data_IF_896601880509
#
_entry.id   IF_896601880509
#
_cell.length_a   1.000
_cell.length_b   1.000
_cell.length_c   1.000
_cell.angle_alpha   90.00
_cell.angle_beta   90.00
_cell.angle_gamma   90.00
#
_symmetry.space_group_name_H-M   'P 1'
#
loop_
_entity.id
_entity.type
_entity.pdbx_description
1 polymer ?
#
# COMPACT_ATOMS: atom_id res chain seq x y z
N UNK A 1 -74.43 98.59 -27.25
CA UNK A 1 -73.55 100.06 -27.27
C UNK A 1 -72.78 99.44 -25.77
N UNK A 2 -71.56 99.57 -25.66
CA UNK A 2 -70.41 99.81 -24.60
C UNK A 2 -70.87 99.53 -23.30
N UNK A 3 -70.22 99.06 -22.41
CA UNK A 3 -69.41 99.20 -21.27
C UNK A 3 -70.85 99.78 -20.01
N UNK A 4 -70.46 98.58 -18.53
CA UNK A 4 -70.00 99.15 -17.75
C UNK A 4 -69.31 98.25 -17.01
N UNK A 5 -68.20 99.01 -16.00
CA UNK A 5 -67.28 98.59 -15.36
C UNK A 5 -67.32 98.89 -14.13
N UNK A 6 -66.76 97.57 -13.22
CA UNK A 6 -66.24 97.36 -11.70
C UNK A 6 -66.06 96.12 -11.03
N UNK A 7 -64.73 95.96 -11.33
CA UNK A 7 -63.69 95.79 -10.22
C UNK A 7 -64.33 95.21 -8.72
N UNK A 8 -64.19 93.70 -8.19
CA UNK A 8 -64.05 92.94 -7.04
C UNK A 8 -62.85 92.10 -7.25
N UNK A 9 -61.19 92.72 -6.46
CA UNK A 9 -60.46 91.87 -6.61
C UNK A 9 -60.53 91.08 -5.01
N UNK A 10 -60.72 89.36 -4.88
CA UNK A 10 -60.43 88.69 -3.97
C UNK A 10 -58.95 87.92 -3.96
N UNK A 11 -58.23 88.40 -2.78
CA UNK A 11 -57.10 87.83 -2.45
C UNK A 11 -56.96 86.73 -2.09
N UNK A 12 -56.58 86.12 -2.47
CA UNK A 12 -56.48 84.68 -1.87
C UNK A 12 -54.80 84.73 -0.82
N UNK A 13 -55.72 84.23 0.57
CA UNK A 13 -54.81 83.92 1.55
C UNK A 13 -54.52 82.27 1.14
N UNK A 14 -53.70 81.35 1.38
CA UNK A 14 -53.18 80.21 1.15
C UNK A 14 -52.66 80.26 2.50
N UNK A 15 -53.85 79.80 3.55
CA UNK A 15 -53.19 79.58 5.15
C UNK A 15 -52.36 77.88 4.77
N UNK A 16 -51.06 78.34 4.11
CA UNK A 16 -49.77 76.63 4.61
C UNK A 16 -50.14 76.48 5.91
N UNK A 17 -51.16 75.39 6.20
CA UNK A 17 -51.16 74.38 7.45
C UNK A 17 -49.72 73.49 7.23
N UNK A 18 -48.29 74.27 8.41
CA UNK A 18 -47.36 73.42 8.10
C UNK A 18 -47.87 72.10 9.00
N UNK A 19 -47.30 71.16 8.51
CA UNK A 19 -47.87 69.58 9.17
C UNK A 19 -46.33 69.40 9.77
N UNK A 20 -46.61 69.64 10.92
CA UNK A 20 -45.34 68.65 11.74
C UNK A 20 -44.73 67.21 11.51
N UNK A 21 -43.45 67.45 11.29
CA UNK A 21 -42.76 66.18 10.62
C UNK A 21 -42.22 65.32 11.71
N UNK A 22 -42.78 65.43 13.03
CA UNK A 22 -42.24 65.07 13.92
C UNK A 22 -43.09 64.25 14.93
N UNK A 23 -42.82 62.90 15.59
CA UNK A 23 -43.72 62.11 16.35
C UNK A 23 -42.92 61.79 17.29
N UNK A 24 -43.73 61.79 18.69
CA UNK A 24 -43.22 60.83 19.43
C UNK A 24 -43.98 59.23 19.50
N UNK A 25 -43.28 58.55 19.66
CA UNK A 25 -42.98 57.36 19.19
C UNK A 25 -42.21 56.38 20.36
N UNK A 26 -43.69 55.62 21.01
CA UNK A 26 -43.02 54.43 22.12
C UNK A 26 -43.83 53.29 22.38
N UNK A 27 -43.41 52.12 22.41
CA UNK A 27 -44.63 51.13 22.24
C UNK A 27 -43.85 50.05 23.10
N UNK A 28 -44.44 49.48 23.91
CA UNK A 28 -44.18 48.20 24.51
C UNK A 28 -45.46 47.25 24.09
N UNK A 29 -44.67 45.97 23.36
CA UNK A 29 -45.42 44.59 23.50
C UNK A 29 -46.31 44.33 22.33
N UNK A 30 -46.06 45.43 21.05
CA UNK A 30 -46.84 46.21 19.58
C UNK A 30 -46.78 44.83 18.96
N UNK A 31 -47.91 44.48 18.30
CA UNK A 31 -47.52 43.78 17.41
C UNK A 31 -46.57 44.08 15.49
N UNK A 32 -46.55 43.45 15.18
CA UNK A 32 -45.94 44.18 14.13
C UNK A 32 -46.58 44.29 12.71
N UNK A 33 -47.79 43.93 12.80
CA UNK A 33 -48.98 43.99 11.87
C UNK A 33 -49.29 45.14 12.47
N UNK A 34 -49.38 45.67 13.26
CA UNK A 34 -50.29 47.15 13.98
C UNK A 34 -48.67 48.08 13.93
N UNK A 35 -47.87 47.86 13.74
CA UNK A 35 -46.73 48.47 13.36
C UNK A 35 -46.78 49.21 11.97
N UNK A 36 -46.91 48.24 11.31
CA UNK A 36 -47.15 48.26 9.87
C UNK A 36 -48.41 49.18 9.18
N UNK A 37 -49.30 49.06 10.21
CA UNK A 37 -50.16 49.56 9.73
C UNK A 37 -50.55 51.18 10.04
N UNK A 38 -49.72 51.45 11.18
CA UNK A 38 -48.89 52.62 11.64
C UNK A 38 -48.08 53.43 10.56
N UNK A 39 -47.32 52.51 10.42
CA UNK A 39 -46.16 53.44 9.45
C UNK A 39 -46.77 53.78 8.14
N UNK A 40 -47.68 52.50 7.62
CA UNK A 40 -48.67 52.75 6.53
C UNK A 40 -49.26 54.40 6.62
N UNK A 41 -49.96 54.72 7.71
CA UNK A 41 -50.59 55.76 7.48
C UNK A 41 -50.20 56.83 7.82
N UNK A 42 -49.24 56.72 8.60
CA UNK A 42 -48.39 58.36 9.06
C UNK A 42 -47.55 58.49 7.51
N UNK A 43 -46.72 57.38 7.15
CA UNK A 43 -45.95 57.28 5.72
C UNK A 43 -46.77 57.95 4.56
N UNK A 44 -47.88 57.64 4.54
CA UNK A 44 -49.18 57.67 3.49
C UNK A 44 -48.60 56.94 2.36
N UNK A 45 -48.11 55.42 2.65
CA UNK A 45 -47.52 54.61 1.68
C UNK A 45 -48.79 53.50 1.94
N UNK A 46 -48.89 52.48 0.70
CA UNK A 46 -49.66 51.25 0.89
C UNK A 46 -48.78 49.95 1.03
N UNK A 47 -49.02 49.83 1.71
CA UNK A 47 -48.11 48.26 2.31
C UNK A 47 -48.48 46.83 2.24
N UNK A 48 -48.50 45.86 1.60
CA UNK A 48 -49.07 44.79 0.96
C UNK A 48 -48.47 43.94 1.99
N UNK A 49 -49.30 42.70 2.69
CA UNK A 49 -48.34 42.02 4.09
C UNK A 49 -48.80 41.03 3.37
N UNK A 50 -48.15 39.96 2.71
CA UNK A 50 -47.79 38.42 2.35
C UNK A 50 -48.31 37.04 2.84
N UNK A 51 -48.10 37.29 4.17
CA UNK A 51 -48.15 36.53 5.18
C UNK A 51 -48.19 37.33 6.68
N UNK A 52 -49.19 36.45 7.59
CA UNK A 52 -49.29 37.44 8.86
C UNK A 52 -47.86 37.15 9.81
N UNK A 53 -47.49 38.36 10.69
CA UNK A 53 -46.25 38.41 10.83
C UNK A 53 -46.76 38.24 12.45
N UNK A 54 -46.39 37.17 13.41
CA UNK A 54 -46.57 37.24 14.98
C UNK A 54 -45.73 37.65 15.36
N UNK A 55 -45.35 38.72 15.78
CA UNK A 55 -44.38 39.25 16.21
C UNK A 55 -44.40 40.60 16.86
N UNK A 56 -43.92 40.70 18.24
CA UNK A 56 -43.79 41.27 19.51
C UNK A 56 -42.92 42.29 19.33
N UNK A 57 -42.80 44.00 19.41
CA UNK A 57 -42.15 45.16 18.92
C UNK A 57 -42.13 45.71 20.56
N UNK A 58 -40.94 46.04 20.76
CA UNK A 58 -40.34 46.98 21.85
C UNK A 58 -39.49 48.05 21.50
N UNK A 59 -39.94 49.77 21.39
CA UNK A 59 -39.34 50.69 20.60
C UNK A 59 -39.59 51.92 21.84
N UNK A 60 -38.14 52.37 22.30
CA UNK A 60 -38.17 53.18 22.60
C UNK A 60 -37.39 54.58 22.24
N UNK A 61 -38.44 55.34 22.51
CA UNK A 61 -37.53 56.85 21.94
C UNK A 61 -37.07 57.77 23.32
N UNK A 62 -35.84 58.37 22.97
CA UNK A 62 -35.28 59.77 23.99
C UNK A 62 -35.36 61.19 23.27
N UNK A 63 -36.16 61.00 21.81
CA UNK A 63 -36.31 62.01 20.64
C UNK A 63 -37.55 62.05 19.99
N UNK A 64 -37.81 63.07 19.37
CA UNK A 64 -38.94 63.09 18.80
C UNK A 64 -38.48 62.70 17.07
N UNK A 65 -39.23 61.54 16.55
CA UNK A 65 -38.56 61.04 15.17
C UNK A 65 -39.24 61.69 14.04
N UNK A 66 -38.37 61.58 12.92
CA UNK A 66 -38.60 61.87 11.62
C UNK A 66 -40.18 61.00 10.86
N UNK A 67 -41.22 61.50 10.28
CA UNK A 67 -41.78 60.59 9.49
C UNK A 67 -41.12 59.63 8.67
N UNK A 68 -40.64 59.89 7.66
CA UNK A 68 -39.21 58.57 6.61
C UNK A 68 -38.79 58.11 7.62
N UNK A 69 -38.38 58.39 9.16
CA UNK A 69 -37.34 57.74 9.59
C UNK A 69 -38.23 56.26 10.23
N UNK A 70 -39.28 56.51 10.39
CA UNK A 70 -40.48 54.92 10.51
C UNK A 70 -40.30 54.13 9.96
N UNK A 71 -40.23 54.38 8.42
CA UNK A 71 -39.99 53.17 7.31
C UNK A 71 -38.91 52.76 7.64
N UNK A 72 -37.49 53.41 7.85
CA UNK A 72 -36.17 52.91 7.92
C UNK A 72 -36.46 52.14 8.86
N UNK A 73 -37.13 52.40 10.03
CA UNK A 73 -36.81 51.63 11.30
C UNK A 73 -37.60 50.34 11.14
N UNK A 74 -39.01 50.22 10.24
CA UNK A 74 -39.80 48.67 9.94
C UNK A 74 -38.73 47.98 8.94
N UNK A 75 -37.99 48.55 8.30
CA UNK A 75 -37.16 48.10 6.89
C UNK A 75 -35.93 47.53 7.61
N UNK A 76 -35.29 48.02 8.98
CA UNK A 76 -34.42 47.35 9.74
C UNK A 76 -35.20 46.04 10.61
N UNK A 77 -36.13 46.45 11.22
CA UNK A 77 -37.20 44.92 11.98
C UNK A 77 -37.19 44.21 11.14
N UNK A 78 -37.71 44.22 9.83
CA UNK A 78 -38.12 43.66 8.41
C UNK A 78 -37.20 42.57 8.04
N UNK A 79 -35.55 43.31 8.37
CA UNK A 79 -34.58 42.77 7.70
C UNK A 79 -33.96 41.76 9.03
N UNK A 80 -34.00 42.27 10.24
CA UNK A 80 -34.15 41.45 11.34
C UNK A 80 -34.34 39.86 11.35
N UNK A 81 -36.05 39.68 11.05
CA UNK A 81 -36.78 39.00 11.15
C UNK A 81 -36.55 37.69 9.88
N UNK A 82 -35.74 38.22 8.74
CA UNK A 82 -35.85 37.80 7.50
C UNK A 82 -36.94 38.03 6.74
N UNK A 83 -37.45 39.12 6.68
CA UNK A 83 -38.57 39.76 5.21
C UNK A 83 -37.83 40.88 4.87
N UNK A 84 -37.95 41.14 3.92
CA UNK A 84 -37.52 42.46 3.05
C UNK A 84 -38.90 43.41 2.92
N UNK A 85 -38.72 44.55 2.91
CA UNK A 85 -39.48 45.56 1.88
C UNK A 85 -39.13 46.16 0.70
N UNK A 86 -40.10 45.53 -0.58
CA UNK A 86 -39.91 45.43 -1.67
C UNK A 86 -40.52 46.65 -2.36
N UNK A 87 -40.59 48.07 -3.37
CA UNK A 87 -41.25 48.45 -3.69
C UNK A 87 -41.80 47.84 -5.44
N UNK A 88 -43.20 47.86 -5.08
CA UNK A 88 -43.95 47.18 -6.67
C UNK A 88 -44.90 48.35 -6.87
N UNK A 89 -44.20 48.95 -7.73
CA UNK A 89 -45.10 50.41 -8.67
C UNK A 89 -45.33 51.24 -6.89
N UNK A 90 -46.63 51.51 -7.27
CA UNK A 90 -47.28 52.42 -6.52
C UNK A 90 -47.50 51.78 -4.69
N UNK A 91 -46.88 50.30 -4.48
CA UNK A 91 -46.99 50.01 -3.22
C UNK A 91 -45.64 49.52 -2.91
N UNK A 92 -45.61 49.02 -1.45
CA UNK A 92 -45.04 48.58 -0.35
C UNK A 92 -45.28 47.05 -0.66
N UNK A 93 -44.61 45.91 -0.69
CA UNK A 93 -45.09 44.50 -0.91
C UNK A 93 -43.59 44.31 0.59
N UNK A 94 -44.00 43.30 1.56
CA UNK A 94 -43.48 42.63 2.48
C UNK A 94 -43.45 41.53 2.24
N UNK A 95 -42.49 40.73 1.86
CA UNK A 95 -42.32 39.49 1.59
C UNK A 95 -41.15 38.59 2.04
N UNK A 96 -41.36 37.55 2.69
CA UNK A 96 -39.83 36.73 2.97
C UNK A 96 -38.65 36.73 2.41
N UNK A 97 -37.56 36.77 3.04
CA UNK A 97 -36.25 36.88 1.42
C UNK A 97 -36.00 35.84 1.45
N UNK A 98 -36.11 35.40 -0.52
CA UNK A 98 -36.08 34.74 -0.91
C UNK A 98 -34.66 33.92 -1.12
N UNK A 99 -33.76 32.90 -1.10
CA UNK A 99 -32.56 32.99 -0.81
C UNK A 99 -32.02 32.86 -2.17
N UNK A 100 -31.27 33.49 -2.43
CA UNK A 100 -30.41 33.75 -4.08
C UNK A 100 -30.40 32.71 -5.29
N UNK A 101 -31.80 33.31 -6.25
CA UNK A 101 -31.51 32.16 -7.10
C UNK A 101 -30.13 31.57 -7.69
N UNK A 102 -30.50 30.14 -7.87
CA UNK A 102 -29.56 29.06 -8.33
C UNK A 102 -28.65 29.31 -9.38
N UNK A 103 -28.69 30.67 -10.12
CA UNK A 103 -27.92 30.72 -11.62
C UNK A 103 -26.56 30.44 -12.24
N UNK A 104 -26.04 29.53 -10.98
CA UNK A 104 -24.66 29.48 -11.64
C UNK A 104 -24.21 27.82 -11.03
N UNK A 105 -25.06 26.37 -10.85
CA UNK A 105 -24.84 25.55 -10.79
C UNK A 105 -24.94 25.06 -11.56
N UNK A 106 -23.17 23.92 -12.11
CA UNK A 106 -23.43 23.50 -13.29
C UNK A 106 -22.92 22.02 -12.83
N UNK A 107 -22.85 20.88 -13.85
CA UNK A 107 -23.06 19.76 -13.63
C UNK A 107 -21.79 19.24 -14.58
N UNK A 108 -20.35 18.54 -14.38
CA UNK A 108 -19.54 18.52 -14.90
C UNK A 108 -19.14 16.97 -14.40
N UNK A 109 -19.30 16.26 -15.66
CA UNK A 109 -18.60 14.23 -15.40
C UNK A 109 -17.12 14.31 -15.94
N UNK A 110 -16.86 13.55 -14.65
CA UNK A 110 -15.52 12.85 -15.22
C UNK A 110 -15.31 11.95 -15.01
N UNK A 111 -14.87 11.03 -16.35
CA UNK A 111 -14.07 9.77 -16.96
C UNK A 111 -12.77 9.39 -15.64
N UNK A 112 -12.79 8.60 -14.96
CA UNK A 112 -11.73 7.95 -14.16
C UNK A 112 -10.66 6.99 -15.15
N UNK A 113 -9.54 6.64 -15.22
CA UNK A 113 -8.75 5.85 -16.74
C UNK A 113 -7.94 4.60 -15.53
N UNK A 114 -7.71 5.26 -13.97
CA UNK A 114 -6.79 4.59 -13.97
C UNK A 114 -7.56 3.85 -11.98
N UNK A 115 -8.69 4.85 -11.43
CA UNK A 115 -9.02 4.04 -10.75
C UNK A 115 -10.35 4.24 -10.46
N UNK A 116 -10.71 3.13 -9.64
CA UNK A 116 -12.92 3.51 -8.96
C UNK A 116 -12.71 4.30 -8.62
N UNK A 117 -14.22 4.52 -9.28
CA UNK A 117 -14.94 5.69 -8.95
C UNK A 117 -15.80 5.54 -7.65
N UNK A 118 -15.68 4.58 -7.23
CA UNK A 118 -16.72 4.58 -6.35
C UNK A 118 -15.63 4.97 -4.85
N UNK A 119 -14.12 4.64 -5.17
CA UNK A 119 -13.29 4.47 -3.98
C UNK A 119 -13.13 6.44 -4.01
N UNK A 120 -12.48 6.83 -5.55
CA UNK A 120 -12.87 8.48 -5.15
C UNK A 120 -13.61 8.70 -4.68
N UNK A 121 -15.17 8.81 -5.09
CA UNK A 121 -16.18 9.31 -4.44
C UNK A 121 -16.56 9.08 -3.04
N UNK A 122 -16.10 8.26 -2.15
CA UNK A 122 -16.09 8.29 -0.63
C UNK A 122 -15.02 8.98 0.29
N UNK A 123 -14.11 9.76 -1.37
CA UNK A 123 -12.73 10.15 -0.25
C UNK A 123 -13.77 12.02 -0.44
N UNK A 124 -14.37 11.83 -1.82
CA UNK A 124 -14.23 13.74 -2.32
C UNK A 124 -15.89 13.43 -1.28
N UNK A 125 -16.65 12.81 -1.25
CA UNK A 125 -17.91 13.06 0.00
C UNK A 125 -17.14 13.50 1.00
N UNK A 126 -16.32 12.84 1.38
CA UNK A 126 -15.66 13.30 3.10
C UNK A 126 -15.28 14.55 3.11
N UNK A 127 -14.29 15.06 1.70
CA UNK A 127 -13.82 16.48 1.36
C UNK A 127 -15.22 17.48 1.55
N UNK A 128 -16.07 17.16 0.80
CA UNK A 128 -17.38 18.11 0.59
C UNK A 128 -18.19 18.00 2.16
N UNK A 129 -18.15 17.00 3.07
CA UNK A 129 -18.79 16.95 3.99
C UNK A 129 -17.52 18.02 5.42
N UNK A 130 -16.50 17.77 5.34
CA UNK A 130 -15.89 18.57 6.19
C UNK A 130 -15.73 20.03 5.98
N UNK A 131 -15.88 20.43 4.76
CA UNK A 131 -15.63 22.16 3.98
C UNK A 131 -16.82 22.33 4.63
N UNK A 132 -16.79 24.36 5.20
CA UNK A 132 -18.01 24.73 5.43
C UNK A 132 -18.35 25.26 4.08
N UNK A 133 -19.73 25.35 3.20
CA UNK A 133 -20.17 25.83 2.37
C UNK A 133 -21.31 27.01 2.96
N UNK A 134 -21.51 28.13 2.08
CA UNK A 134 -22.87 28.85 2.07
C UNK A 134 -23.84 27.88 1.97
N UNK A 135 -24.95 28.57 2.58
CA UNK A 135 -26.43 27.94 2.60
C UNK A 135 -27.03 27.57 1.31
N UNK A 136 -27.28 26.33 0.65
CA UNK A 136 -27.07 26.18 -0.81
C UNK A 136 -25.77 25.92 -2.03
N UNK A 137 -24.53 25.99 -1.51
CA UNK A 137 -23.49 26.22 -1.96
C UNK A 137 -22.94 24.83 -2.16
N UNK A 138 -23.86 23.71 -0.97
CA UNK A 138 -22.43 22.92 -1.53
C UNK A 138 -22.82 22.01 -2.38
N UNK A 139 -21.49 21.29 -2.60
CA UNK A 139 -21.50 20.37 -3.97
C UNK A 139 -21.96 18.85 -3.55
N UNK A 140 -23.09 18.82 -4.75
CA UNK A 140 -23.69 17.30 -4.56
C UNK A 140 -22.31 16.30 -5.33
N UNK A 141 -22.51 15.38 -5.09
CA UNK A 141 -21.10 13.52 -5.84
C UNK A 141 -22.01 12.94 -6.26
N UNK A 142 -22.11 12.21 -7.62
CA UNK A 142 -22.57 11.19 -7.33
C UNK A 142 -21.19 10.26 -8.45
N UNK A 143 -21.40 8.95 -8.74
CA UNK A 143 -21.49 8.38 -9.48
C UNK A 143 -21.04 7.48 -10.24
N UNK A 144 -20.58 6.45 -11.81
CA UNK A 144 -21.34 5.51 -12.44
C UNK A 144 -20.58 4.93 -12.17
N UNK A 145 -20.62 3.33 -11.82
CA UNK A 145 -20.12 2.20 -11.85
C UNK A 145 -20.01 1.75 -13.35
N UNK A 146 -20.81 1.96 -14.29
CA UNK A 146 -20.98 0.82 -15.22
C UNK A 146 -19.91 2.07 -16.58
N UNK A 147 -19.78 3.23 -16.01
CA UNK A 147 -18.79 4.10 -17.05
C UNK A 147 -17.74 4.72 -16.32
N UNK A 148 -17.31 4.41 -14.78
CA UNK A 148 -16.33 4.27 -14.19
C UNK A 148 -16.26 5.83 -13.61
N UNK A 149 -17.43 7.11 -13.54
CA UNK A 149 -17.06 8.27 -14.35
C UNK A 149 -17.78 8.64 -12.18
N UNK A 150 -17.18 10.00 -11.95
CA UNK A 150 -17.73 10.85 -11.07
C UNK A 150 -18.32 12.19 -11.90
N UNK A 151 -19.64 12.21 -11.06
CA UNK A 151 -20.94 13.45 -11.85
C UNK A 151 -20.35 14.85 -10.29
N UNK A 152 -20.19 15.99 -10.57
CA UNK A 152 -19.78 16.68 -9.87
C UNK A 152 -21.02 17.60 -10.47
N UNK A 153 -22.36 18.18 -9.26
CA UNK A 153 -22.88 19.45 -9.84
C UNK A 153 -22.70 20.19 -8.21
N UNK A 154 -22.49 21.30 -8.49
CA UNK A 154 -22.23 22.58 -7.70
C UNK A 154 -21.87 24.04 -8.55
N UNK A 155 -21.80 24.85 -7.67
CA UNK A 155 -21.10 26.29 -8.42
C UNK A 155 -19.44 25.88 -8.88
N UNK A 156 -19.23 26.98 -9.97
CA UNK A 156 -18.50 26.46 -11.20
C UNK A 156 -17.00 26.83 -10.01
N UNK A 157 -16.78 27.98 -9.11
CA UNK A 157 -15.69 27.92 -8.66
C UNK A 157 -15.58 26.81 -7.50
N UNK A 158 -16.26 26.21 -7.00
CA UNK A 158 -16.46 25.05 -5.84
C UNK A 158 -16.00 23.91 -6.82
N UNK A 159 -16.28 23.90 -8.24
CA UNK A 159 -16.25 22.74 -8.76
C UNK A 159 -14.89 22.32 -9.27
N UNK A 160 -14.42 23.56 -9.59
CA UNK A 160 -13.02 23.70 -10.23
C UNK A 160 -11.91 22.82 -9.34
N UNK A 161 -11.69 23.48 -8.54
CA UNK A 161 -10.51 22.51 -7.43
C UNK A 161 -11.10 21.28 -7.26
N UNK A 162 -12.32 20.76 -7.23
CA UNK A 162 -12.68 18.92 -7.24
C UNK A 162 -11.82 18.80 -8.39
N UNK A 163 -11.94 19.10 -9.43
CA UNK A 163 -11.53 18.51 -10.69
C UNK A 163 -10.48 18.55 -10.99
N UNK A 164 -9.63 19.60 -10.55
CA UNK A 164 -7.85 19.69 -10.87
C UNK A 164 -7.55 18.19 -9.60
N UNK A 165 -7.97 18.61 -8.12
CA UNK A 165 -7.89 16.83 -7.49
C UNK A 165 -8.06 15.87 -8.03
N UNK A 166 -9.45 15.44 -8.65
CA UNK A 166 -9.84 14.19 -9.22
C UNK A 166 -8.73 13.86 -10.20
N UNK A 167 -7.69 15.00 -11.20
CA UNK A 167 -6.74 14.50 -11.76
C UNK A 167 -5.77 14.48 -11.40
N UNK A 168 -4.97 14.87 -10.33
CA UNK A 168 -4.17 14.45 -9.75
C UNK A 168 -4.79 12.75 -8.90
N UNK A 169 -5.54 12.74 -8.56
CA UNK A 169 -6.03 11.46 -7.88
C UNK A 169 -5.36 10.23 -9.08
N UNK A 170 -6.23 10.52 -10.20
CA UNK A 170 -6.28 9.44 -11.15
C UNK A 170 -5.13 9.28 -11.85
N UNK A 171 -4.12 8.87 -11.15
CA UNK A 171 -2.90 8.50 -12.16
C UNK A 171 -2.70 6.78 -11.50
N UNK A 172 -2.28 6.34 -13.14
CA UNK A 172 -1.63 4.90 -13.32
C UNK A 172 -0.97 4.50 -11.76
N UNK A 173 -0.98 3.42 -11.46
CA UNK A 173 -0.69 2.63 -10.20
C UNK A 173 0.27 1.82 -10.59
N UNK A 174 1.36 1.68 -9.88
CA UNK A 174 2.65 1.06 -10.40
C UNK A 174 2.47 -0.58 -10.39
N UNK A 175 3.42 -1.85 -10.84
CA UNK A 175 3.23 -2.36 -10.83
C UNK A 175 4.60 -3.35 -10.07
N UNK A 176 4.54 -4.27 -9.35
CA UNK A 176 5.59 -5.08 -8.95
C UNK A 176 5.48 -6.34 -9.25
N UNK A 177 6.84 -6.77 -10.01
CA UNK A 177 6.94 -8.65 -10.21
C UNK A 177 7.42 -8.96 -9.07
N UNK A 178 7.41 -9.92 -7.91
CA UNK A 178 8.40 -11.13 -7.59
C UNK A 178 7.84 -12.32 -7.64
N UNK A 179 9.47 -12.26 -7.39
CA UNK A 179 9.64 -14.32 -7.89
C UNK A 179 9.88 -14.26 -5.80
N UNK A 180 9.91 -15.57 -5.65
CA UNK A 180 10.61 -16.26 -4.50
C UNK A 180 10.72 -17.53 -4.76
N UNK A 181 11.91 -17.85 -4.42
CA UNK A 181 12.79 -19.20 -4.32
C UNK A 181 12.86 -19.63 -2.92
N UNK A 182 11.91 -20.85 -2.62
CA UNK A 182 12.22 -21.86 -1.27
C UNK A 182 13.26 -23.06 -1.67
N UNK A 183 14.27 -22.65 -1.03
CA UNK A 183 15.27 -23.59 -1.42
C UNK A 183 15.52 -24.74 -0.13
N UNK A 184 16.25 -25.66 0.00
CA UNK A 184 16.00 -27.13 1.24
C UNK A 184 18.00 -27.01 0.70
N UNK A 185 18.59 -26.79 1.80
CA UNK A 185 20.05 -26.67 1.83
C UNK A 185 20.51 -27.78 2.90
N UNK A 186 21.60 -28.55 2.37
CA UNK A 186 22.52 -29.51 3.18
C UNK A 186 23.53 -29.07 3.55
N UNK A 187 23.84 -28.51 4.87
CA UNK A 187 24.95 -27.84 5.30
C UNK A 187 26.32 -28.66 5.24
N UNK A 188 26.09 -29.89 5.51
CA UNK A 188 27.07 -30.61 5.50
C UNK A 188 28.06 -30.51 4.24
N UNK A 189 27.11 -30.55 3.01
CA UNK A 189 27.76 -30.70 1.90
C UNK A 189 27.74 -29.50 1.39
N UNK A 190 27.15 -28.07 1.73
CA UNK A 190 27.46 -26.90 1.60
C UNK A 190 29.07 -26.32 1.89
N UNK A 191 29.45 -26.87 3.07
CA UNK A 191 30.82 -26.93 4.06
C UNK A 191 31.87 -27.98 2.97
N UNK A 192 31.75 -28.91 2.80
CA UNK A 192 32.57 -29.74 2.06
C UNK A 192 32.78 -29.22 0.44
N UNK A 193 31.72 -28.22 -0.12
CA UNK A 193 31.72 -27.91 -1.23
C UNK A 193 32.83 -26.66 -0.75
N UNK A 194 32.58 -26.16 0.00
CA UNK A 194 33.15 -24.47 0.46
C UNK A 194 34.48 -25.25 0.68
N UNK A 195 34.65 -25.84 1.27
CA UNK A 195 36.30 -26.15 1.65
C UNK A 195 37.15 -26.80 -0.10
N UNK A 196 36.38 -27.69 -0.25
CA UNK A 196 36.68 -28.15 -1.84
C UNK A 196 37.25 -27.29 -2.97
N UNK A 197 36.72 -26.04 -3.06
CA UNK A 197 36.60 -25.00 -3.97
C UNK A 197 37.68 -24.12 -2.78
N UNK A 198 38.03 -24.11 -1.99
CA UNK A 198 38.54 -23.28 -1.27
C UNK A 198 37.93 -21.40 -1.05
N UNK A 199 36.96 -21.83 -1.08
CA UNK A 199 36.44 -20.94 -0.86
C UNK A 199 35.78 -20.32 0.67
N UNK A 200 35.71 -21.32 1.64
CA UNK A 200 35.90 -21.18 2.80
C UNK A 200 37.23 -21.59 3.90
N UNK A 201 37.73 -20.83 4.82
CA UNK A 201 38.97 -20.63 5.03
C UNK A 201 38.47 -21.70 6.34
N UNK A 202 39.28 -22.53 6.87
CA UNK A 202 39.29 -23.79 7.87
C UNK A 202 38.70 -23.05 9.53
N UNK A 203 39.34 -21.52 9.71
CA UNK A 203 38.21 -21.00 11.08
C UNK A 203 37.31 -20.32 10.46
N UNK A 204 36.40 -20.31 9.78
CA UNK A 204 35.35 -19.18 9.80
C UNK A 204 33.90 -19.43 10.62
N UNK A 205 33.98 -18.72 11.47
CA UNK A 205 32.35 -19.20 12.16
C UNK A 205 31.21 -18.85 11.95
N UNK A 206 31.21 -18.00 9.88
CA UNK A 206 30.07 -18.00 9.73
C UNK A 206 29.16 -19.36 8.70
N UNK A 207 28.18 -19.43 8.89
CA UNK A 207 27.39 -20.52 8.82
C UNK A 207 26.55 -20.15 7.31
N UNK A 208 27.18 -21.30 6.41
CA UNK A 208 26.43 -21.45 5.12
C UNK A 208 26.47 -20.84 3.79
N UNK A 209 25.48 -20.81 3.03
CA UNK A 209 25.18 -19.93 1.86
C UNK A 209 25.80 -18.34 1.69
N UNK A 210 25.34 -17.97 2.66
CA UNK A 210 26.16 -16.38 3.02
C UNK A 210 27.55 -16.39 3.20
N UNK A 211 28.66 -17.53 3.49
CA UNK A 211 29.85 -17.14 3.91
C UNK A 211 30.13 -17.53 1.81
N UNK A 212 29.83 -18.42 0.80
CA UNK A 212 29.72 -18.98 -0.24
C UNK A 212 29.95 -17.31 -0.97
N UNK A 213 28.65 -16.64 -0.62
CA UNK A 213 27.92 -15.65 -1.86
C UNK A 213 29.24 -14.59 -1.27
N UNK A 214 29.37 -14.44 -0.17
CA UNK A 214 30.48 -13.14 0.37
C UNK A 214 32.17 -13.18 0.24
N UNK A 215 32.77 -14.55 -0.24
CA UNK A 215 33.75 -15.14 -0.49
C UNK A 215 33.51 -15.38 -2.05
N UNK A 216 32.93 -15.73 -2.94
CA UNK A 216 32.24 -15.43 -4.50
C UNK A 216 32.66 -13.84 -4.83
N UNK A 217 32.57 -13.00 -4.02
CA UNK A 217 32.15 -11.89 -4.68
C UNK A 217 33.58 -10.80 -4.85
N UNK A 218 34.63 -11.35 -4.92
CA UNK A 218 36.19 -11.50 -5.06
C UNK A 218 36.50 -11.34 -6.64
N UNK A 219 35.81 -11.24 -7.31
CA UNK A 219 36.09 -11.32 -9.05
C UNK A 219 35.50 -10.20 -9.99
N UNK A 220 36.09 -8.97 -9.38
CA UNK A 220 35.30 -7.40 -9.79
C UNK A 220 35.63 -7.27 -11.60
N UNK A 221 36.65 -8.15 -12.20
CA UNK A 221 37.06 -7.33 -12.83
C UNK A 221 35.91 -7.78 -14.80
N UNK A 222 35.82 -9.42 -14.68
CA UNK A 222 34.97 -9.75 -15.24
C UNK A 222 33.46 -9.16 -15.54
N UNK A 223 32.61 -9.28 -14.43
CA UNK A 223 31.82 -8.31 -14.22
C UNK A 223 31.51 -7.05 -15.50
N UNK A 224 32.76 -5.78 -15.05
CA UNK A 224 32.78 -4.98 -16.09
C UNK A 224 32.83 -5.21 -17.55
N UNK A 225 33.18 -6.05 -17.72
CA UNK A 225 33.49 -6.60 -19.45
C UNK A 225 32.24 -7.56 -20.11
N UNK A 226 31.76 -7.93 -19.08
CA UNK A 226 29.51 -8.65 -19.14
C UNK A 226 29.11 -7.41 -19.49
N UNK A 227 29.24 -6.57 -18.13
CA UNK A 227 28.29 -5.71 -18.22
C UNK A 227 28.15 -4.77 -19.44
N UNK A 228 29.17 -4.58 -19.81
CA UNK A 228 29.04 -3.37 -21.26
C UNK A 228 28.91 -4.17 -22.03
N UNK A 229 29.01 -5.57 -22.49
CA UNK A 229 28.48 -6.22 -23.64
C UNK A 229 27.47 -6.62 -23.58
N UNK A 230 26.58 -6.78 -22.55
CA UNK A 230 25.04 -7.22 -22.41
C UNK A 230 24.48 -5.43 -22.14
N UNK A 231 24.80 -4.55 -21.57
CA UNK A 231 24.51 -3.19 -21.90
C UNK A 231 23.52 -2.58 -20.36
N UNK A 232 24.07 -3.49 -19.50
CA UNK A 232 23.59 -3.61 -17.81
C UNK A 232 24.35 -3.05 -17.13
N UNK A 233 23.72 -1.49 -16.52
CA UNK A 233 25.19 -1.25 -15.71
C UNK A 233 24.89 -1.42 -14.06
N UNK A 234 26.07 -2.36 -14.01
CA UNK A 234 26.04 -3.51 -12.42
C UNK A 234 26.02 -2.53 -11.24
N UNK A 235 26.98 -1.06 -11.42
CA UNK A 235 27.38 -0.05 -10.59
C UNK A 235 26.06 0.60 -10.06
N UNK A 236 25.15 1.32 -11.08
CA UNK A 236 23.79 1.85 -10.76
C UNK A 236 22.97 0.86 -9.90
N UNK A 237 22.81 -0.38 -10.23
CA UNK A 237 21.74 -1.23 -9.70
C UNK A 237 22.19 -2.29 -8.73
N UNK A 238 23.85 -1.75 -8.27
CA UNK A 238 24.28 -2.41 -6.88
C UNK A 238 23.69 -4.21 -7.05
N UNK A 239 24.16 -4.64 -7.97
CA UNK A 239 23.42 -6.45 -8.25
C UNK A 239 24.68 -6.79 -7.92
N UNK A 240 26.05 -6.93 -7.25
CA UNK A 240 27.03 -7.12 -7.23
C UNK A 240 26.73 -8.53 -6.20
N UNK A 241 25.83 -8.34 -5.03
CA UNK A 241 25.78 -8.78 -4.05
C UNK A 241 24.62 -10.13 -4.65
N UNK A 242 23.51 -9.76 -5.04
CA UNK A 242 22.33 -10.56 -5.66
C UNK A 242 23.10 -11.59 -6.81
N UNK A 243 24.02 -10.92 -7.57
CA UNK A 243 24.95 -11.94 -9.03
C UNK A 243 25.76 -12.88 -7.80
N UNK A 244 26.50 -12.27 -6.87
CA UNK A 244 27.57 -13.76 -6.16
C UNK A 244 26.37 -14.75 -5.36
N UNK A 245 25.42 -14.76 -5.05
CA UNK A 245 24.38 -14.89 -3.98
C UNK A 245 23.59 -15.81 -4.87
N UNK A 246 23.35 -15.59 -6.70
CA UNK A 246 22.65 -16.61 -7.84
C UNK A 246 23.73 -17.23 -7.81
N UNK A 247 25.23 -17.01 -8.04
CA UNK A 247 26.24 -18.06 -8.67
C UNK A 247 26.48 -18.85 -7.32
N UNK A 248 26.62 -18.71 -5.87
CA UNK A 248 26.62 -19.38 -5.01
C UNK A 248 25.53 -20.86 -5.14
N UNK A 249 24.30 -19.95 -4.96
CA UNK A 249 22.87 -20.95 -5.17
C UNK A 249 23.59 -21.84 -6.51
N UNK A 250 23.47 -21.40 -7.59
CA UNK A 250 23.94 -22.34 -8.66
C UNK A 250 24.99 -23.10 -8.59
N UNK A 251 25.83 -22.75 -7.91
CA UNK A 251 27.38 -23.84 -7.73
C UNK A 251 26.59 -25.35 -6.59
N UNK A 252 26.04 -24.54 -5.50
CA UNK A 252 25.52 -25.81 -4.46
C UNK A 252 24.68 -26.62 -5.19
N UNK A 253 23.53 -26.02 -5.88
CA UNK A 253 22.82 -26.70 -7.23
C UNK A 253 23.75 -28.08 -7.59
N UNK A 254 24.48 -27.31 -8.56
CA UNK A 254 25.11 -28.21 -9.56
C UNK A 254 25.85 -29.70 -8.80
N UNK A 255 26.34 -29.03 -7.35
CA UNK A 255 27.05 -30.27 -6.69
C UNK A 255 26.01 -30.79 -5.95
N UNK A 256 24.79 -31.08 -6.13
CA UNK A 256 23.66 -31.66 -5.00
C UNK A 256 23.14 -30.97 -3.62
N UNK A 257 24.37 -30.24 -3.54
CA UNK A 257 23.90 -29.75 -2.19
C UNK A 257 22.61 -28.96 -1.61
N UNK A 258 22.43 -28.25 -2.56
CA UNK A 258 20.88 -27.78 -2.01
C UNK A 258 20.11 -27.95 -3.71
N UNK A 259 18.69 -28.01 -3.34
CA UNK A 259 17.13 -28.87 -3.62
C UNK A 259 16.57 -27.48 -4.05
N UNK A 260 15.77 -27.39 -4.93
CA UNK A 260 14.92 -26.11 -4.95
C UNK A 260 13.37 -26.76 -5.10
N UNK A 261 12.78 -26.65 -3.98
CA UNK A 261 11.91 -26.69 -3.14
C UNK A 261 10.28 -25.71 -4.15
N UNK A 262 10.36 -24.46 -4.59
CA UNK A 262 9.77 -24.08 -5.02
C UNK A 262 10.10 -22.85 -5.73
N UNK A 263 9.34 -22.57 -6.99
CA UNK A 263 9.97 -20.99 -7.73
C UNK A 263 8.89 -20.28 -7.70
N UNK A 264 7.67 -19.88 -6.87
CA UNK A 264 6.50 -19.20 -7.53
C UNK A 264 6.99 -17.62 -7.58
N UNK A 265 6.09 -17.14 -8.64
CA UNK A 265 6.09 -15.70 -9.05
C UNK A 265 4.84 -14.91 -9.51
N UNK A 266 4.53 -13.93 -8.66
CA UNK A 266 3.37 -12.94 -8.97
C UNK A 266 3.22 -11.89 -9.36
N UNK A 267 2.29 -10.89 -10.31
CA UNK A 267 2.54 -9.82 -10.33
C UNK A 267 1.55 -9.39 -9.23
N UNK A 268 1.95 -8.40 -8.81
CA UNK A 268 1.13 -7.54 -8.06
C UNK A 268 1.13 -5.86 -8.21
N UNK A 269 -0.48 -5.06 -7.85
CA UNK A 269 -0.42 -3.63 -8.14
C UNK A 269 0.55 -3.40 -6.74
N UNK A 270 0.63 -1.80 -6.42
CA UNK A 270 1.23 -1.02 -5.32
C UNK A 270 0.37 -1.10 -4.30
N UNK A 271 0.60 -1.35 -3.83
CA UNK A 271 -0.42 -1.67 -2.58
C UNK A 271 -1.99 -1.91 -2.28
N UNK A 272 -1.99 -3.15 -3.61
CA UNK A 272 -2.69 -4.53 -3.40
C UNK A 272 -2.26 -6.09 -3.04
N UNK A 273 -3.04 -6.18 -1.64
CA UNK A 273 -2.67 -7.36 -1.67
C UNK A 273 -2.84 -8.73 -3.34
N UNK A 274 -1.85 -9.69 -3.05
CA UNK A 274 -1.85 -10.53 -3.96
C UNK A 274 -1.56 -12.10 -3.75
N UNK A 275 -1.89 -12.95 -4.08
CA UNK A 275 -1.54 -14.68 -3.88
C UNK A 275 -1.89 -15.77 -4.80
N UNK A 276 -0.51 -16.27 -4.35
CA UNK A 276 -0.41 -17.48 -5.47
C UNK A 276 -0.36 -18.82 -5.11
N UNK A 277 -1.43 -19.72 -5.08
CA UNK A 277 -1.31 -21.23 -4.04
C UNK A 277 -1.11 -21.99 -5.51
N UNK A 278 0.08 -23.02 -5.24
CA UNK A 278 0.91 -24.56 -5.60
C UNK A 278 0.32 -25.36 -4.69
N UNK A 279 -0.28 -25.93 -5.04
CA UNK A 279 -0.39 -27.18 -4.08
C UNK A 279 -1.58 -28.12 -4.50
N UNK A 280 -1.77 -29.32 -3.87
CA UNK A 280 -3.27 -29.87 -3.92
C UNK A 280 -4.13 -29.92 -2.85
N UNK A 281 -5.39 -30.35 -3.04
CA UNK A 281 -6.38 -30.47 -1.88
C UNK A 281 -6.47 -31.80 -1.64
N UNK A 282 -6.13 -32.06 -0.26
CA UNK A 282 -6.43 -33.74 0.34
C UNK A 282 -7.66 -33.57 0.83
N UNK A 283 -8.17 -35.02 0.96
CA UNK A 283 -9.75 -35.38 1.65
C UNK A 283 -9.25 -35.70 2.88
N UNK A 284 -9.55 -35.27 4.12
CA UNK A 284 -9.07 -36.13 5.29
C UNK A 284 -10.38 -36.46 5.88
N UNK A 285 -10.51 -38.15 6.66
CA UNK A 285 -11.71 -38.05 7.13
C UNK A 285 -11.85 -37.62 8.44
N UNK A 286 -12.97 -36.67 8.69
CA UNK A 286 -13.39 -35.97 10.32
C UNK A 286 -14.06 -37.21 11.06
N UNK A 287 -14.54 -37.90 10.69
CA UNK A 287 -15.52 -38.54 11.27
C UNK A 287 -16.32 -39.90 10.47
N UNK A 288 -16.18 -41.13 10.97
CA UNK A 288 -17.07 -41.86 10.82
C UNK A 288 -18.19 -42.29 11.96
N UNK A 289 -19.53 -42.41 11.19
CA UNK A 289 -20.80 -43.32 11.98
C UNK A 289 -21.69 -44.24 11.34
N UNK A 290 -21.47 -45.20 12.28
CA UNK A 290 -22.53 -46.31 11.84
C UNK A 290 -23.74 -46.07 12.44
N UNK A 291 -24.90 -45.84 11.18
CA UNK A 291 -26.58 -45.66 11.78
C UNK A 291 -27.02 -46.90 12.22
N UNK A 292 -28.43 -46.94 12.88
CA UNK A 292 -28.36 -47.38 13.58
C UNK A 292 -29.24 -48.91 12.72
N UNK A 293 -29.14 -48.67 10.85
CA UNK A 293 -29.77 -49.78 9.85
C UNK A 293 -27.96 -50.38 9.51
N UNK A 294 -26.86 -49.97 10.33
CA UNK A 294 -25.94 -50.65 9.74
C UNK A 294 -24.92 -49.77 8.49
N UNK A 295 -25.13 -48.98 8.52
CA UNK A 295 -24.87 -47.95 7.04
C UNK A 295 -23.70 -47.29 7.57
N UNK A 296 -22.60 -47.12 7.25
CA UNK A 296 -21.67 -46.48 7.82
C UNK A 296 -21.45 -45.42 6.46
N UNK A 297 -21.38 -43.92 7.40
CA UNK A 297 -21.19 -42.34 6.77
C UNK A 297 -19.79 -41.77 7.09
N UNK A 298 -19.32 -41.53 6.38
CA UNK A 298 -17.64 -40.72 6.97
C UNK A 298 -18.20 -39.82 5.89
N UNK A 299 -17.38 -38.91 6.95
CA UNK A 299 -17.96 -37.43 6.71
C UNK A 299 -15.83 -37.08 6.04
N UNK A 300 -15.74 -36.10 5.37
CA UNK A 300 -14.24 -35.74 4.82
C UNK A 300 -14.12 -34.31 5.13
N UNK A 301 -12.72 -33.70 5.22
CA UNK A 301 -12.83 -32.44 5.15
C UNK A 301 -11.68 -32.06 4.41
N UNK A 302 -11.40 -31.16 3.31
CA UNK A 302 -10.39 -30.85 2.54
C UNK A 302 -9.55 -29.95 2.95
N UNK A 303 -8.06 -30.77 3.18
CA UNK A 303 -7.01 -29.47 3.66
C UNK A 303 -6.09 -29.64 2.40
N UNK A 304 -5.46 -28.18 2.62
CA UNK A 304 -4.77 -27.83 1.65
C UNK A 304 -3.19 -27.91 1.66
N UNK A 305 -2.47 -28.97 1.00
CA UNK A 305 -1.23 -29.37 1.05
C UNK A 305 -0.55 -28.32 -0.20
N UNK A 306 0.13 -27.38 -0.01
CA UNK A 306 1.33 -26.70 -1.04
C UNK A 306 1.79 -25.55 -0.52
N UNK A 307 1.91 -24.80 -1.66
CA UNK A 307 2.57 -23.41 -1.13
C UNK A 307 1.54 -22.54 -1.60
N UNK A 308 1.53 -21.62 -0.08
CA UNK A 308 0.66 -20.21 -0.64
C UNK A 308 2.04 -18.76 0.02
N UNK A 309 2.03 -18.41 -1.62
CA UNK A 309 2.45 -17.25 -1.21
C UNK A 309 1.76 -15.95 -1.78
N UNK A 310 1.23 -15.24 -0.36
CA UNK A 310 0.42 -13.87 -0.62
C UNK A 310 1.93 -12.48 -0.62
N UNK A 311 1.52 -11.69 -1.04
CA UNK A 311 2.25 -10.44 -0.77
C UNK A 311 1.34 -9.15 -1.49
N UNK A 312 2.02 -8.52 -0.64
CA UNK A 312 0.97 -6.22 -0.86
C UNK A 312 2.51 -5.74 -0.89
N UNK A 313 3.16 -5.67 -2.07
CA UNK A 313 4.06 -4.02 -2.51
C UNK A 313 3.60 -2.99 -1.82
N UNK A 314 4.49 -1.76 -1.33
CA UNK A 314 4.23 -0.92 -1.60
C UNK A 314 5.23 0.10 -2.32
N UNK A 315 5.41 0.48 -2.69
CA UNK A 315 6.53 1.01 -3.59
C UNK A 315 6.67 2.54 -2.95
N UNK A 316 8.01 2.76 -2.46
CA UNK A 316 8.44 4.04 -1.64
C UNK A 316 8.58 4.72 -2.92
N UNK A 317 10.19 4.52 -3.94
CA UNK A 317 10.44 5.29 -4.48
C UNK A 317 11.06 3.89 -5.83
N UNK A 318 11.37 4.58 -7.33
CA UNK A 318 12.02 3.80 -8.33
C UNK A 318 12.77 2.87 -7.86
N UNK A 319 13.56 3.37 -7.03
CA UNK A 319 14.77 2.03 -6.45
C UNK A 319 14.25 1.30 -5.10
N UNK A 320 13.58 1.86 -4.26
CA UNK A 320 13.03 1.02 -3.05
C UNK A 320 12.07 0.42 -2.40
N UNK A 321 11.25 0.14 -2.02
CA UNK A 321 9.94 -0.35 -1.83
C UNK A 321 9.49 -1.29 -0.71
N UNK A 322 9.22 -1.39 -0.15
CA UNK A 322 8.13 -2.36 0.94
C UNK A 322 7.64 -3.80 0.82
N UNK A 323 7.68 -4.56 1.14
CA UNK A 323 7.45 -6.13 0.48
C UNK A 323 6.34 -6.61 2.08
N UNK A 324 5.37 -6.94 2.17
CA UNK A 324 4.52 -7.98 3.39
C UNK A 324 4.18 -9.01 2.47
N UNK A 325 5.12 -10.35 3.19
CA UNK A 325 5.29 -11.18 2.97
C UNK A 325 4.57 -12.16 3.30
N UNK A 326 3.50 -13.26 3.48
CA UNK A 326 3.20 -14.35 4.01
C UNK A 326 3.43 -15.10 3.42
N UNK A 327 4.08 -15.97 3.70
CA UNK A 327 5.10 -17.89 3.06
C UNK A 327 4.40 -18.78 4.08
N UNK A 328 3.51 -19.81 3.26
CA UNK A 328 2.92 -20.86 4.18
C UNK A 328 3.09 -21.58 3.12
N UNK A 329 3.94 -22.88 3.53
CA UNK A 329 3.96 -24.04 2.81
C UNK A 329 4.13 -25.27 3.72
N UNK A 330 2.90 -26.16 3.44
CA UNK A 330 2.28 -26.92 3.73
C UNK A 330 2.56 -28.48 3.57
N UNK A 331 2.78 -29.52 4.07
CA UNK A 331 3.39 -30.64 3.22
C UNK A 331 2.55 -31.98 4.07
N UNK A 332 2.58 -33.63 3.58
CA UNK A 332 2.55 -34.59 4.45
C UNK A 332 3.61 -35.23 5.04
N UNK A 333 3.99 -35.91 6.72
CA UNK A 333 4.63 -36.42 6.92
C UNK A 333 4.38 -38.25 6.16
N UNK A 334 5.39 -38.56 6.22
CA UNK A 334 5.65 -40.19 5.41
C UNK A 334 4.21 -40.87 6.62
N UNK A 335 3.43 -41.63 5.51
CA UNK A 335 2.54 -42.43 6.82
C UNK A 335 2.96 -43.55 7.30
N UNK A 336 2.69 -43.15 8.62
CA UNK A 336 2.72 -44.69 9.65
C UNK A 336 1.24 -45.59 9.16
N UNK A 337 1.71 -47.11 9.40
CA UNK A 337 1.22 -48.39 8.94
C UNK A 337 0.28 -48.38 10.48
N UNK A 338 -1.15 -48.07 9.63
CA UNK A 338 -2.21 -47.98 10.66
C UNK A 338 -2.89 -46.90 10.89
N UNK A 339 -2.57 -45.56 10.45
CA UNK A 339 -3.35 -44.34 10.64
C UNK A 339 -4.05 -44.26 9.00
N UNK A 340 -5.46 -43.72 9.63
CA UNK A 340 -6.36 -43.53 8.65
C UNK A 340 -6.16 -42.45 8.23
N UNK A 341 -5.87 -40.57 8.44
CA UNK A 341 -5.45 -39.57 7.86
C UNK A 341 -3.79 -39.40 7.90
N UNK A 342 -2.66 -38.71 7.06
CA UNK A 342 -1.29 -38.68 7.17
C UNK A 342 -1.32 -37.32 8.11
N UNK A 343 -0.24 -37.50 9.22
CA UNK A 343 -0.23 -35.78 9.87
C UNK A 343 0.84 -35.07 8.99
N UNK A 344 0.24 -33.84 9.02
CA UNK A 344 0.91 -32.73 8.26
C UNK A 344 1.99 -31.77 8.76
N UNK A 345 2.62 -31.46 7.74
CA UNK A 345 3.76 -30.58 8.11
C UNK A 345 3.16 -29.23 7.96
N UNK A 346 3.39 -27.77 8.67
CA UNK A 346 3.46 -26.71 8.51
C UNK A 346 4.78 -25.93 8.95
N UNK A 347 5.38 -25.29 7.98
CA UNK A 347 5.91 -24.26 7.57
C UNK A 347 5.31 -22.64 7.18
N UNK A 348 5.80 -21.70 8.34
CA UNK A 348 4.98 -20.27 7.82
C UNK A 348 5.57 -19.42 8.36
N UNK A 349 5.82 -18.43 7.72
CA UNK A 349 6.70 -16.81 7.53
C UNK A 349 5.58 -15.82 7.15
N UNK A 350 5.58 -14.90 8.01
CA UNK A 350 5.20 -13.78 8.25
C UNK A 350 6.28 -12.42 8.13
N UNK A 351 6.32 -11.52 7.59
CA UNK A 351 7.43 -10.69 7.83
C UNK A 351 7.08 -9.38 6.51
N UNK A 352 8.04 -8.23 6.73
CA UNK A 352 7.79 -7.03 6.11
C UNK A 352 8.96 -6.76 5.96
N UNK A 353 9.44 -6.60 4.65
CA UNK A 353 10.96 -6.18 4.47
C UNK A 353 10.98 -4.94 3.45
N UNK A 354 12.00 -3.90 3.84
CA UNK A 354 12.56 -3.08 2.77
C UNK A 354 13.46 -3.26 1.78
N UNK A 355 12.91 -3.72 1.00
CA UNK A 355 13.95 -4.06 -0.17
C UNK A 355 14.36 -3.42 -1.46
N UNK A 356 15.30 -3.23 -2.36
CA UNK A 356 15.90 -2.43 -3.71
C UNK A 356 15.30 -3.37 -4.77
N UNK A 357 14.76 -2.38 -6.14
CA UNK A 357 14.32 -3.07 -6.88
C UNK A 357 15.13 -4.30 -7.95
N UNK A 358 15.25 -5.70 -7.84
CA UNK A 358 16.18 -5.96 -8.65
C UNK A 358 17.12 -6.95 -7.24
N UNK A 359 16.71 -6.52 -6.13
CA UNK A 359 17.67 -7.04 -5.24
C UNK A 359 16.94 -8.73 -4.73
N UNK A 360 17.57 -9.69 -4.67
CA UNK A 360 17.55 -10.80 -3.83
C UNK A 360 17.93 -11.20 -2.25
N UNK A 361 17.11 -10.76 -1.47
CA UNK A 361 17.14 -11.03 -0.59
C UNK A 361 16.32 -12.45 0.79
N UNK A 362 17.44 -12.55 1.35
CA UNK A 362 17.17 -13.73 2.29
C UNK A 362 15.80 -13.57 3.21
N UNK A 363 15.08 -13.70 3.33
CA UNK A 363 13.98 -13.35 4.22
C UNK A 363 13.36 -13.82 5.60
N UNK A 364 13.26 -15.29 5.79
CA UNK A 364 13.64 -16.28 6.64
C UNK A 364 14.24 -17.69 6.54
N UNK A 365 14.53 -18.07 7.47
CA UNK A 365 15.01 -18.93 7.06
C UNK A 365 14.51 -20.52 8.52
N UNK A 366 14.54 -21.39 7.93
CA UNK A 366 14.28 -23.03 9.07
C UNK A 366 15.36 -23.45 9.75
N UNK A 367 16.09 -23.76 10.55
CA UNK A 367 17.33 -24.55 10.62
C UNK A 367 16.71 -25.54 11.25
N UNK A 368 16.53 -26.92 10.74
CA UNK A 368 16.07 -28.55 10.91
C UNK A 368 17.27 -29.21 11.43
N UNK A 369 17.54 -29.43 12.56
CA UNK A 369 18.72 -30.42 13.01
C UNK A 369 18.15 -31.77 13.58
N UNK A 370 18.59 -32.91 13.12
CA UNK A 370 18.44 -33.77 13.30
C UNK A 370 19.60 -35.14 13.24
N UNK A 371 19.80 -35.70 14.60
CA UNK A 371 20.31 -36.54 15.12
C UNK A 371 20.32 -37.97 15.28
N UNK A 372 20.01 -38.74 14.63
CA UNK A 372 20.32 -40.03 14.44
C UNK A 372 21.20 -40.92 14.72
N UNK A 373 21.33 -41.66 16.12
CA UNK A 373 22.59 -42.53 16.75
C UNK A 373 21.95 -43.71 15.97
N UNK A 374 22.52 -44.57 15.33
CA UNK A 374 22.33 -46.45 14.74
C UNK A 374 23.40 -46.66 15.50
N UNK A 375 23.23 -47.55 16.43
CA UNK A 375 23.77 -48.34 17.27
C UNK A 375 23.26 -49.93 17.24
N UNK A 376 24.69 -50.52 16.29
CA UNK A 376 24.36 -51.93 15.50
C UNK A 376 25.26 -52.58 16.67
N UNK A 377 24.65 -53.64 17.73
CA UNK A 377 25.77 -54.46 19.02
C UNK A 377 25.21 -55.92 18.13
N UNK A 378 26.74 -56.86 18.95
CA UNK A 378 26.38 -58.16 18.63
C UNK A 378 25.66 -58.44 20.72
N UNK A 379 24.50 -58.82 20.06
CA UNK A 379 23.59 -59.45 21.77
C UNK A 379 24.76 -60.13 22.85
N UNK A 380 24.21 -59.63 23.91
CA UNK A 380 25.35 -60.09 25.19
C UNK A 380 27.44 -59.87 25.00
N UNK A 381 27.50 -59.66 24.08
CA UNK A 381 28.79 -58.99 23.75
C UNK A 381 28.79 -57.29 23.93
N UNK A 382 28.31 -56.92 22.85
CA UNK A 382 28.01 -55.82 22.80
C UNK A 382 27.76 -54.70 24.59
N UNK A 383 27.30 -55.20 25.52
CA UNK A 383 26.46 -55.07 26.58
C UNK A 383 28.09 -55.32 27.69
N UNK A 384 28.95 -56.11 27.58
CA UNK A 384 29.94 -56.18 28.23
C UNK A 384 30.43 -54.55 28.88
N UNK A 385 30.55 -54.30 30.08
CA UNK A 385 31.29 -52.89 30.80
C UNK A 385 32.86 -53.40 30.17
N UNK A 386 33.10 -51.57 29.93
CA UNK A 386 34.67 -51.59 29.14
C UNK A 386 35.13 -52.21 28.09
N UNK A 387 34.82 -53.57 27.55
CA UNK A 387 35.03 -54.67 26.53
C UNK A 387 34.40 -54.55 24.93
N UNK A 388 32.67 -54.29 25.29
CA UNK A 388 31.41 -54.16 24.22
C UNK A 388 31.67 -53.29 23.51
N UNK A 389 32.86 -52.26 23.58
CA UNK A 389 33.30 -51.57 22.56
C UNK A 389 34.12 -51.86 21.57
N UNK A 390 34.20 -53.35 21.49
CA UNK A 390 34.87 -53.83 20.55
C UNK A 390 33.78 -54.99 19.34
N UNK A 391 32.22 -54.93 20.11
CA UNK A 391 31.30 -55.88 19.62
C UNK A 391 30.15 -54.60 19.46
N UNK A 392 30.29 -53.55 19.09
CA UNK A 392 29.49 -52.32 18.72
C UNK A 392 29.75 -51.76 17.69
N UNK A 393 29.24 -51.30 16.49
CA UNK A 393 29.68 -49.78 15.45
C UNK A 393 28.37 -48.91 15.76
N UNK A 394 28.99 -48.26 16.24
CA UNK A 394 28.47 -46.65 16.64
C UNK A 394 27.95 -45.69 15.19
N UNK A 395 27.55 -45.51 14.20
CA UNK A 395 26.83 -44.67 13.26
C UNK A 395 25.84 -43.49 14.20
N UNK A 396 27.07 -42.29 13.60
CA UNK A 396 26.09 -41.12 14.30
C UNK A 396 25.97 -40.37 12.74
N UNK A 397 24.25 -40.32 12.38
CA UNK A 397 23.64 -39.27 11.30
C UNK A 397 23.48 -38.11 11.78
N UNK A 398 23.88 -37.18 11.79
CA UNK A 398 23.85 -35.67 11.94
C UNK A 398 23.36 -34.82 10.41
N UNK A 399 22.01 -34.78 10.46
CA UNK A 399 21.37 -34.25 9.02
C UNK A 399 21.37 -32.67 9.52
N UNK A 400 21.23 -31.99 9.01
CA UNK A 400 21.29 -30.01 8.88
C UNK A 400 20.56 -29.80 7.66
N UNK A 401 18.94 -30.12 7.85
CA UNK A 401 18.32 -29.23 6.99
C UNK A 401 18.11 -27.95 6.44
N UNK A 402 18.33 -27.19 6.22
CA UNK A 402 18.18 -25.51 6.21
C UNK A 402 16.81 -25.26 4.98
N UNK A 403 15.93 -24.61 5.61
CA UNK A 403 15.13 -24.15 4.54
C UNK A 403 14.98 -22.83 4.13
N UNK A 404 15.28 -22.31 3.29
CA UNK A 404 15.58 -20.76 3.26
C UNK A 404 14.60 -20.38 1.85
N UNK A 405 13.89 -19.13 2.30
CA UNK A 405 13.04 -18.35 1.55
C UNK A 405 13.79 -16.92 0.91
N UNK A 406 14.01 -16.55 -0.44
CA UNK A 406 14.72 -15.81 -0.97
C UNK A 406 13.57 -15.13 -1.99
N UNK A 407 13.25 -13.43 -1.70
CA UNK A 407 12.75 -13.23 -2.40
C UNK A 407 13.46 -11.96 -3.14
N UNK A 408 12.79 -11.53 -4.95
CA UNK A 408 13.59 -10.96 -5.49
C UNK A 408 11.92 -9.94 -5.83
N UNK A 409 12.03 -8.35 -5.72
CA UNK A 409 10.85 -7.68 -6.43
C UNK A 409 11.58 -7.11 -7.37
N UNK A 410 10.85 -6.84 -8.56
CA UNK A 410 11.31 -5.80 -9.78
C UNK A 410 9.90 -4.95 -9.63
N UNK A 411 10.08 -3.71 -9.83
CA UNK A 411 9.33 -2.31 -10.18
C UNK A 411 8.72 -2.44 -11.90
N UNK A 412 8.16 -2.13 -12.31
CA UNK A 412 7.76 -2.10 -13.80
C UNK A 412 7.33 -0.63 -14.09
N UNK A 413 8.40 -0.24 -14.38
CA UNK A 413 7.95 1.47 -14.70
C UNK A 413 6.73 1.27 -16.17
N UNK A 414 5.82 2.69 -15.77
CA UNK A 414 4.68 3.06 -16.57
C UNK A 414 4.49 2.95 -18.38
N UNK A 415 6.36 2.38 -18.59
CA UNK A 415 6.12 2.77 -20.52
C UNK A 415 7.00 1.02 -20.79
N UNK A 416 6.72 0.15 -19.74
CA UNK A 416 7.67 -0.86 -19.68
C UNK A 416 6.48 -2.30 -19.46
N UNK A 417 6.13 -3.42 -20.15
CA UNK A 417 5.33 -4.06 -20.83
C UNK A 417 5.86 -5.35 -19.28
N UNK A 418 5.35 -6.42 -19.22
CA UNK A 418 6.36 -7.56 -18.41
C UNK A 418 7.32 -8.57 -19.31
N UNK A 419 6.96 -8.31 -20.30
CA UNK A 419 8.30 -8.74 -21.82
C UNK A 419 9.41 -7.97 -21.25
N UNK A 420 9.83 -7.06 -21.03
CA UNK A 420 10.65 -6.44 -20.48
C UNK A 420 11.56 -7.03 -19.59
N UNK A 421 11.09 -7.45 -18.85
CA UNK A 421 11.56 -8.12 -17.43
C UNK A 421 11.48 -9.51 -17.14
N UNK A 422 10.86 -10.22 -18.31
CA UNK A 422 11.45 -11.57 -19.23
C UNK A 422 12.34 -12.03 -19.81
N UNK A 423 12.68 -10.53 -20.72
CA UNK A 423 13.94 -10.55 -21.14
C UNK A 423 15.15 -10.29 -20.31
N UNK A 424 14.91 -8.92 -19.37
CA UNK A 424 15.92 -8.73 -18.18
C UNK A 424 16.11 -10.10 -17.28
N UNK A 425 15.07 -10.80 -17.05
CA UNK A 425 15.15 -11.42 -16.56
C UNK A 425 15.72 -12.77 -17.19
N UNK A 426 15.70 -13.72 -18.37
CA UNK A 426 16.74 -14.01 -18.80
C UNK A 426 18.58 -13.71 -19.19
N UNK A 427 18.51 -12.44 -19.84
CA UNK A 427 19.87 -11.82 -19.57
C UNK A 427 20.49 -11.75 -18.12
N UNK A 428 20.01 -11.66 -17.00
CA UNK A 428 20.53 -11.85 -15.48
C UNK A 428 20.55 -13.32 -15.66
N UNK A 429 19.99 -13.87 -15.95
CA UNK A 429 20.46 -15.72 -15.64
C UNK A 429 21.55 -15.82 -16.31
N UNK A 430 21.79 -15.88 -17.87
CA UNK A 430 22.72 -15.85 -18.41
C UNK A 430 24.13 -15.36 -17.93
N UNK A 431 24.01 -14.15 -17.43
CA UNK A 431 25.27 -13.65 -16.30
C UNK A 431 25.66 -14.12 -15.04
N UNK A 432 24.62 -14.55 -14.70
CA UNK A 432 25.07 -15.71 -13.50
C UNK A 432 25.55 -16.51 -13.53
N UNK A 433 25.57 -17.51 -14.69
CA UNK A 433 25.74 -18.63 -15.17
C UNK A 433 27.19 -18.02 -15.29
N UNK A 434 27.67 -17.61 -16.09
CA UNK A 434 28.82 -16.79 -16.57
C UNK A 434 29.86 -16.38 -15.19
N UNK A 435 29.13 -15.62 -14.84
CA UNK A 435 30.08 -15.03 -13.21
C UNK A 435 30.44 -16.62 -12.81
N UNK A 436 29.48 -17.52 -12.39
CA UNK A 436 29.93 -18.78 -11.61
C UNK A 436 30.93 -19.06 -12.84
N UNK A 437 30.95 -19.39 -13.72
CA UNK A 437 32.12 -20.34 -14.19
C UNK A 437 33.26 -19.64 -14.52
N UNK A 438 33.43 -17.90 -14.70
CA UNK A 438 34.37 -17.76 -14.33
C UNK A 438 35.17 -17.61 -13.25
N UNK A 439 34.11 -17.83 -11.71
CA UNK A 439 34.51 -17.33 -10.14
C UNK A 439 35.18 -18.60 -10.02
N UNK A 440 34.80 -20.21 -10.24
CA UNK A 440 35.39 -20.91 -10.29
C UNK A 440 36.47 -21.15 -11.27
N UNK A 441 36.64 -20.84 -12.34
CA UNK A 441 37.97 -21.00 -13.06
C UNK A 441 39.07 -19.94 -12.48
N UNK A 442 38.97 -19.34 -11.76
CA UNK A 442 40.14 -18.29 -10.94
C UNK A 442 40.18 -18.76 -9.79
N UNK A 443 39.21 -19.32 -9.06
CA UNK A 443 39.60 -20.24 -7.63
C UNK A 443 40.39 -21.69 -8.11
N UNK A 444 39.93 -21.98 -9.21
CA UNK A 444 41.00 -23.20 -9.59
C UNK A 444 42.67 -22.90 -10.16
N UNK A 445 42.76 -22.15 -10.37
CA UNK A 445 43.84 -21.45 -11.03
C UNK A 445 44.75 -21.29 -9.56
N UNK A 446 43.86 -20.21 -8.49
CA UNK A 446 44.36 -19.99 -7.31
C UNK A 446 45.25 -21.22 -5.92
N UNK A 447 44.10 -22.50 -6.55
CA UNK A 447 43.89 -23.38 -5.44
C UNK A 447 45.24 -24.09 -6.34
N UNK A 448 45.76 -24.20 -7.23
CA UNK A 448 46.92 -24.78 -8.64
C UNK A 448 48.21 -24.06 -7.83
N UNK A 449 48.23 -22.86 -8.10
CA UNK A 449 49.27 -21.85 -7.57
C UNK A 449 49.50 -22.25 -5.97
N UNK A 450 48.24 -22.01 -5.21
CA UNK A 450 49.05 -22.41 -3.90
C UNK A 450 49.32 -24.09 -3.66
N UNK A 451 49.10 -24.91 -4.37
CA UNK A 451 49.01 -25.97 -3.93
C UNK A 451 50.67 -26.45 -4.78
N UNK A 452 51.45 -26.17 -5.87
CA UNK A 452 52.53 -25.75 -6.44
C UNK A 452 53.43 -25.04 -5.25
N UNK A 453 53.08 -24.06 -4.46
CA UNK A 453 53.92 -23.02 -3.67
C UNK A 453 54.32 -24.11 -2.25
N UNK A 454 53.27 -24.79 -1.90
CA UNK A 454 53.07 -25.79 -0.56
C UNK A 454 54.33 -27.12 -1.14
N UNK A 455 54.28 -27.53 -2.10
CA UNK A 455 55.21 -28.18 -2.84
C UNK A 455 56.43 -28.05 -2.60
N UNK A 456 56.85 -26.96 -3.26
CA UNK A 456 57.95 -26.32 -2.93
C UNK A 456 58.69 -26.36 -1.80
N UNK A 457 57.69 -25.23 -1.23
CA UNK A 457 58.00 -24.96 0.76
C UNK A 457 58.23 -26.18 1.28
N UNK A 458 57.62 -27.61 0.49
CA UNK A 458 57.86 -28.72 1.61
C UNK A 458 59.19 -29.37 1.24
N UNK A 459 59.57 -29.38 0.28
CA UNK A 459 60.80 -29.85 -0.87
C UNK A 459 61.90 -29.11 0.08
N UNK A 460 61.67 -27.72 0.28
CA UNK A 460 62.88 -27.13 0.53
C UNK A 460 62.54 -27.08 1.93
N UNK A 461 61.79 -27.29 2.92
CA UNK A 461 61.62 -27.56 4.32
C UNK A 461 62.56 -29.25 4.64
N UNK A 462 62.27 -29.87 3.44
CA UNK A 462 63.06 -31.42 3.14
C UNK A 462 64.22 -31.46 3.15
N UNK A 463 64.88 -30.86 2.15
CA UNK A 463 66.27 -30.56 1.93
C UNK A 463 66.80 -29.71 2.72
N UNK A 464 66.51 -29.25 3.91
CA UNK A 464 67.31 -28.36 4.92
C UNK A 464 67.22 -28.93 5.72
N UNK A 465 65.98 -30.11 6.38
CA UNK A 465 66.26 -31.04 7.16
C UNK A 465 67.53 -32.23 6.85
N UNK A 466 67.21 -32.42 5.34
CA UNK A 466 68.37 -33.41 5.13
C UNK A 466 69.95 -32.64 5.14
N UNK A 467 69.97 -31.50 4.88
CA UNK A 467 71.53 -30.53 5.25
C UNK A 467 71.72 -30.50 6.69
N UNK A 468 70.68 -30.55 6.95
CA UNK A 468 71.01 -30.38 8.87
C UNK A 468 71.37 -31.71 9.60
N UNK A 469 70.96 -32.81 9.45
CA UNK A 469 70.81 -33.88 8.93
C UNK A 469 72.42 -34.51 8.90
N UNK A 470 73.08 -33.89 7.89
CA UNK A 470 75.00 -34.03 7.21
C UNK A 470 75.70 -33.44 8.05
N UNK A 471 75.18 -32.21 8.54
CA UNK A 471 76.22 -31.76 9.34
C UNK A 471 76.32 -31.91 10.44
N UNK A 472 75.46 -33.14 10.88
CA UNK A 472 75.58 -33.64 12.84
C UNK A 472 76.21 -34.38 13.05
N UNK A 473 76.90 -35.19 11.40
CA UNK A 473 77.92 -36.44 11.59
C UNK A 473 79.35 -35.48 11.48
#
# INVERSE_FOLDING_TARGET
MKWFLNLFFLLFFSVQSFANDYIDVNFTNLKLDEFIKIVSKVSNKNILVSEPLDINLNFVSNKKIKKDDLLTILKTILDEHNYVLEQKGDFLKISKKQPPKKENSISKVYELRNIDAENIAKILENIIEKNSYEEGEKPNISFSQETNSIVLTGQKDILEPLFNLLKDLDKQKEQVYIQAKIIEVNNELVNKIGLSYGILKADSSSDGIMAISTNLNGGSKSIEDASTLLGIDVKKLNLKSGLALGASLNLLKQQGALDIVSEPSILALNNKESFIYVGEKISMQTSSSVTDGGTQRTNYEREDIGLTLKVKPRVSSDTKLTLEINTLLENLKARSVGVSNPDTLKKEINTTAILSNGESVIIGGLIENKNEIVEEKVPVLGDIPVLGGLFKNESNLNRKNNLVIIVTPYIIQKNQDITYIRDKLTKLKALEERYLEESLSDLKVELKSKNENKIEDTQALQEKKFKDFFEQQ
#
